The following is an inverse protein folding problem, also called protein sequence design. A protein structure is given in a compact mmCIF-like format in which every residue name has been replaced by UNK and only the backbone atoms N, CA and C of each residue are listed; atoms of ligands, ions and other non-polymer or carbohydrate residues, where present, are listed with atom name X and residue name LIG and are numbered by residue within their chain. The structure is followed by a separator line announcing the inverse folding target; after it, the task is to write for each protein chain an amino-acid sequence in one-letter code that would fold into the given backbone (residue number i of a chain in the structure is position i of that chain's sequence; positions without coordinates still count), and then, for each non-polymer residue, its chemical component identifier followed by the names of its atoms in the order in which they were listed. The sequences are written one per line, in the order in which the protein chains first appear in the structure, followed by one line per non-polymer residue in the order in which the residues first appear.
data_IF_524604989589
#
_entry.id   IF_524604989589
#
_cell.length_a   1.000
_cell.length_b   1.000
_cell.length_c   1.000
_cell.angle_alpha   90.00
_cell.angle_beta   90.00
_cell.angle_gamma   90.00
#
_symmetry.space_group_name_H-M   'P 1'
#
loop_
_entity.id
_entity.type
_entity.pdbx_description
1 polymer ?
#
# COMPACT_ATOMS: atom_id res chain seq x y z
N UNK A 1 15.64 -16.10 -0.45
CA UNK A 1 14.38 -15.29 0.72
C UNK A 1 14.73 -14.79 2.14
N UNK A 2 13.96 -13.42 1.97
CA UNK A 2 14.28 -12.61 3.41
C UNK A 2 13.33 -13.06 4.28
N UNK A 3 13.85 -13.46 5.51
CA UNK A 3 12.53 -13.38 6.63
C UNK A 3 12.00 -11.77 7.15
N UNK A 4 10.88 -12.04 7.12
CA UNK A 4 10.11 -10.76 8.04
C UNK A 4 9.42 -11.63 9.41
N UNK A 5 9.67 -11.03 10.78
CA UNK A 5 8.88 -11.31 11.98
C UNK A 5 7.95 -10.61 11.94
N UNK A 6 6.53 -11.24 12.32
CA UNK A 6 5.53 -10.69 12.19
C UNK A 6 4.94 -11.02 13.99
N UNK A 7 3.91 -10.12 14.33
CA UNK A 7 3.00 -10.23 15.93
C UNK A 7 1.94 -9.99 14.97
N UNK A 8 1.01 -10.95 15.80
CA UNK A 8 -0.50 -10.78 15.85
C UNK A 8 -0.69 -10.16 16.32
N UNK A 9 -1.93 -9.31 16.47
CA UNK A 9 -2.70 -8.78 17.60
C UNK A 9 -3.90 -9.40 18.02
N UNK A 10 -4.55 -8.97 19.42
CA UNK A 10 -5.64 -10.17 19.83
C UNK A 10 -7.10 -9.69 18.37
N UNK A 11 -7.02 -8.64 18.31
CA UNK A 11 -8.37 -8.53 17.28
C UNK A 11 -8.03 -9.43 15.69
N UNK A 12 -6.29 -9.57 15.39
CA UNK A 12 -6.11 -9.99 14.26
C UNK A 12 -6.32 -11.87 14.39
N UNK A 13 -6.63 -12.34 15.58
CA UNK A 13 -6.82 -13.43 15.80
C UNK A 13 -7.98 -14.32 14.76
N UNK A 14 -7.36 -15.66 14.23
CA UNK A 14 -8.51 -16.30 13.50
C UNK A 14 -8.46 -16.27 12.20
N UNK A 15 -8.01 -14.92 11.97
CA UNK A 15 -7.56 -14.65 10.15
C UNK A 15 -6.08 -15.06 9.80
N UNK A 16 -6.24 -15.28 8.54
CA UNK A 16 -5.14 -16.11 8.12
C UNK A 16 -3.96 -14.83 7.59
N UNK A 17 -3.02 -15.50 7.53
CA UNK A 17 -1.74 -14.10 7.64
C UNK A 17 -1.65 -14.15 6.06
N UNK A 18 -1.37 -12.83 6.16
CA UNK A 18 -0.58 -12.86 4.49
C UNK A 18 -0.03 -13.96 3.70
N UNK A 19 -0.03 -14.35 2.91
CA UNK A 19 0.50 -15.29 1.80
C UNK A 19 0.65 -14.54 0.28
N UNK A 20 1.29 -15.19 -0.44
CA UNK A 20 1.50 -15.02 -1.56
C UNK A 20 0.41 -16.30 -2.43
N UNK A 21 -0.45 -15.75 -2.74
CA UNK A 21 -1.41 -16.72 -3.64
C UNK A 21 -1.53 -17.67 -5.00
N UNK A 22 0.15 -17.15 -5.88
CA UNK A 22 0.79 -17.75 -6.32
C UNK A 22 1.99 -17.38 -6.47
N UNK A 23 3.03 -18.15 -7.06
CA UNK A 23 4.48 -19.12 -7.05
C UNK A 23 5.13 -17.79 -7.40
N UNK A 24 4.58 -16.78 -8.52
CA UNK A 24 5.67 -15.37 -8.82
C UNK A 24 4.61 -13.98 -8.34
N UNK A 25 3.52 -14.36 -7.61
CA UNK A 25 2.71 -12.98 -6.91
C UNK A 25 3.84 -12.09 -6.31
N UNK A 26 4.26 -11.08 -6.25
CA UNK A 26 4.69 -9.56 -5.66
C UNK A 26 4.49 -9.22 -4.08
N UNK A 27 2.76 -9.92 -4.41
CA UNK A 27 2.06 -9.38 -2.56
C UNK A 27 1.30 -10.37 -2.05
N UNK A 28 1.08 -10.14 -1.12
CA UNK A 28 0.33 -10.99 -0.03
C UNK A 28 -0.66 -9.93 0.32
N UNK A 29 -1.72 -10.93 0.09
CA UNK A 29 -3.63 -10.03 0.48
C UNK A 29 -3.42 -9.93 2.39
N UNK A 30 -3.60 -8.30 2.35
CA UNK A 30 -3.72 -8.02 4.03
C UNK A 30 -5.62 -7.63 4.29
N UNK A 31 -5.68 -8.88 5.25
CA UNK A 31 -7.24 -8.74 5.63
C UNK A 31 -7.39 -7.52 6.50
N UNK A 32 -9.11 -7.58 6.77
CA UNK A 32 -10.18 -6.56 7.76
C UNK A 32 -10.00 -7.21 9.04
N UNK A 33 -8.95 -6.73 10.06
CA UNK A 33 -9.41 -6.97 11.21
C UNK A 33 -9.96 -6.43 12.30
N UNK A 34 -11.10 -6.33 11.88
CA UNK A 34 -12.55 -5.59 12.46
C UNK A 34 -12.96 -6.89 13.12
N UNK A 35 -13.94 -6.25 14.52
CA UNK A 35 -14.97 -7.42 15.44
C UNK A 35 -15.70 -8.31 14.32
N UNK A 36 -16.21 -9.30 14.94
CA UNK A 36 -16.75 -10.44 14.08
C UNK A 36 -17.95 -9.90 13.32
N UNK A 37 -18.68 -9.24 14.23
CA UNK A 37 -20.01 -8.22 13.90
C UNK A 37 -19.59 -6.87 13.78
N UNK A 38 -18.39 -6.28 13.53
CA UNK A 38 -18.20 -5.20 12.95
C UNK A 38 -18.29 -4.68 11.88
N UNK A 39 -18.43 -3.72 11.16
CA UNK A 39 -18.46 -2.82 9.80
C UNK A 39 -17.78 -1.94 9.89
N UNK A 40 -17.34 -1.25 8.73
CA UNK A 40 -17.18 -0.04 8.18
C UNK A 40 -17.66 0.65 7.17
N UNK A 41 -18.62 1.28 7.04
CA UNK A 41 -18.84 1.75 5.70
C UNK A 41 -18.45 3.06 5.16
N UNK A 42 -17.68 2.80 3.87
CA UNK A 42 -17.28 4.03 3.25
C UNK A 42 -17.72 4.44 2.51
N UNK A 43 -18.55 5.50 2.75
CA UNK A 43 -19.53 6.19 1.78
C UNK A 43 -18.61 7.10 0.70
N UNK A 44 -19.21 7.83 -0.57
CA UNK A 44 -18.18 8.18 -1.40
C UNK A 44 -17.66 9.18 -1.16
N UNK A 45 -16.46 9.56 -1.63
CA UNK A 45 -15.16 10.37 -0.89
C UNK A 45 -15.04 10.39 0.90
N UNK A 46 -15.44 9.16 1.78
CA UNK A 46 -14.99 9.18 2.88
C UNK A 46 -14.16 7.93 3.17
N UNK A 47 -13.02 8.28 3.78
CA UNK A 47 -12.01 7.61 4.25
C UNK A 47 -11.72 7.18 5.33
N UNK A 48 -11.38 5.88 5.83
CA UNK A 48 -11.11 4.73 7.52
C UNK A 48 -9.96 4.80 7.19
N UNK A 49 -9.17 4.03 8.48
CA UNK A 49 -7.87 3.36 8.72
C UNK A 49 -9.12 2.10 9.22
N UNK A 50 -8.82 0.93 8.20
CA UNK A 50 -8.40 -0.25 8.56
C UNK A 50 -7.52 -1.09 9.24
N UNK A 51 -7.29 -1.27 10.40
CA UNK A 51 -6.62 -2.68 11.26
C UNK A 51 -6.68 -3.57 10.15
N UNK A 52 -4.94 -4.26 10.23
CA UNK A 52 -4.71 -5.21 9.70
C UNK A 52 -4.56 -6.60 10.87
N UNK A 53 -4.50 -6.02 12.62
CA UNK A 53 -4.76 -6.85 13.01
C UNK A 53 -2.81 -7.61 13.24
N UNK A 54 -1.90 -7.28 12.08
CA UNK A 54 -0.36 -7.69 12.09
C UNK A 54 0.25 -6.33 12.58
N UNK A 55 1.54 -6.65 13.06
CA UNK A 55 2.69 -5.63 13.16
C UNK A 55 3.85 -6.63 12.74
N UNK A 56 4.47 -6.23 12.17
CA UNK A 56 5.70 -6.77 11.30
C UNK A 56 7.12 -6.03 11.75
N UNK A 57 8.31 -6.74 11.76
CA UNK A 57 10.08 -6.64 11.74
C UNK A 57 10.69 -6.81 10.86
N UNK A 58 10.65 -5.33 9.97
CA UNK A 58 11.50 -5.82 8.58
C UNK A 58 12.95 -5.78 8.85
N UNK A 59 13.77 -6.39 7.98
CA UNK A 59 15.61 -6.41 7.92
C UNK A 59 15.83 -5.26 7.52
N UNK A 60 17.02 -4.53 8.06
CA UNK A 60 17.81 -3.27 7.21
C UNK A 60 17.63 -3.46 5.91
N UNK A 61 17.48 -2.49 4.77
CA UNK A 61 17.26 -2.53 3.68
C UNK A 61 16.15 -2.75 2.93
N UNK A 62 15.06 -3.20 3.81
CA UNK A 62 13.90 -3.14 3.37
C UNK A 62 13.05 -2.60 3.68
N UNK A 63 11.88 -2.13 3.01
CA UNK A 63 10.18 -1.40 3.64
C UNK A 63 9.50 -2.33 3.01
N UNK A 64 8.06 -2.59 3.96
CA UNK A 64 6.59 -3.01 3.09
C UNK A 64 6.11 -2.05 2.75
N UNK A 65 5.68 -1.84 1.23
CA UNK A 65 4.53 -0.71 0.42
C UNK A 65 3.11 -1.58 0.95
N UNK A 66 2.23 -0.73 1.21
CA UNK A 66 0.60 -1.13 1.32
C UNK A 66 0.17 -0.48 0.26
N UNK A 67 -0.26 -1.30 -1.11
CA UNK A 67 -0.44 -1.53 -2.49
C UNK A 67 -2.33 -1.33 -2.64
N UNK A 68 -2.75 -0.99 -3.34
CA UNK A 68 -4.40 -1.07 -3.53
C UNK A 68 -4.36 -2.20 -4.59
N UNK A 69 -5.67 -3.05 -4.14
CA UNK A 69 -5.78 -4.31 -4.85
C UNK A 69 -6.69 -3.62 -6.18
N UNK A 70 -6.04 -3.98 -7.50
CA UNK A 70 -6.97 -3.91 -9.02
C UNK A 70 -8.49 -4.07 -8.65
N UNK A 71 -8.72 -5.47 -8.40
CA UNK A 71 -10.30 -5.30 -8.19
C UNK A 71 -11.25 -4.28 -7.53
N UNK A 72 -10.51 -3.99 -6.22
CA UNK A 72 -11.40 -3.03 -5.45
C UNK A 72 -11.46 -1.33 -6.18
N UNK A 73 -10.15 -1.21 -6.58
CA UNK A 73 -9.91 -0.05 -7.21
C UNK A 73 -10.98 0.03 -8.54
N UNK A 74 -10.99 -1.03 -9.56
CA UNK A 74 -12.24 -0.97 -11.02
C UNK A 74 -13.10 -1.14 -10.46
N UNK A 75 -13.74 -2.20 -9.26
CA UNK A 75 -14.98 -2.73 -9.51
C UNK A 75 -15.99 -1.67 -8.59
N UNK A 76 -15.18 -0.78 -7.45
CA UNK A 76 -15.69 -0.32 -6.14
C UNK A 76 -15.05 1.01 -6.07
N UNK A 77 -14.34 1.27 -6.80
CA UNK A 77 -13.41 2.82 -6.91
C UNK A 77 -12.99 2.83 -5.66
N UNK A 78 -12.39 1.85 -4.90
CA UNK A 78 -12.16 2.15 -3.71
C UNK A 78 -10.71 1.91 -3.51
N UNK A 79 -9.55 2.52 -3.11
CA UNK A 79 -7.58 2.94 -2.72
C UNK A 79 -7.14 3.03 -1.63
N UNK A 80 -6.33 2.63 -1.48
CA UNK A 80 -5.61 2.94 -0.49
C UNK A 80 -5.05 4.48 -0.76
N UNK A 81 -5.41 5.19 -0.10
CA UNK A 81 -5.32 6.96 0.06
C UNK A 81 -3.62 7.48 -0.21
N UNK A 82 -2.84 6.68 1.13
CA UNK A 82 -1.78 7.36 0.34
C UNK A 82 -0.61 6.10 -0.10
N UNK A 83 -0.85 5.20 -1.37
CA UNK A 83 -0.79 4.45 -2.08
C UNK A 83 0.56 5.34 -2.80
N UNK A 84 1.70 4.44 -2.73
CA UNK A 84 2.28 3.27 -2.20
C UNK A 84 2.34 3.96 -0.30
N UNK A 85 1.17 3.30 0.75
CA UNK A 85 1.73 3.64 2.09
C UNK A 85 2.84 2.55 2.35
N UNK A 86 3.88 3.62 3.19
CA UNK A 86 5.11 3.19 3.60
C UNK A 86 5.37 2.63 4.94
N UNK A 87 5.76 1.35 5.11
CA UNK A 87 5.65 0.52 6.25
C UNK A 87 8.11 0.59 6.35
N UNK A 88 7.92 1.38 7.45
CA UNK A 88 9.74 1.15 7.67
C UNK A 88 10.01 0.23 8.76
N UNK A 89 11.72 -0.43 8.37
CA UNK A 89 12.11 -1.38 9.00
C UNK A 89 12.06 -1.41 10.55
N UNK A 90 12.32 -0.02 10.75
CA UNK A 90 12.00 -0.14 12.26
C UNK A 90 10.61 0.20 12.77
N UNK A 91 9.62 0.44 12.34
CA UNK A 91 8.45 0.32 12.73
C UNK A 91 7.53 -0.67 13.15
N UNK A 92 7.42 -0.68 14.51
CA UNK A 92 6.72 -2.03 15.42
C UNK A 92 5.50 -1.66 15.96
N UNK A 93 4.78 -0.77 14.97
CA UNK A 93 3.32 -0.56 15.45
C UNK A 93 2.15 -1.65 14.52
N UNK A 94 1.08 -1.51 14.37
CA UNK A 94 -0.11 -2.33 13.63
C UNK A 94 0.43 -1.53 12.37
N UNK A 95 -0.05 -2.33 11.38
CA UNK A 95 0.11 -2.09 9.76
C UNK A 95 -1.49 -1.51 9.87
N UNK A 96 -1.56 -0.21 9.72
CA UNK A 96 -3.21 0.02 9.28
C UNK A 96 -3.09 0.55 7.50
N UNK A 97 -4.38 0.20 7.09
CA UNK A 97 -4.64 0.28 6.02
C UNK A 97 -5.57 1.80 5.88
N UNK A 98 -5.72 3.02 5.15
CA UNK A 98 -5.58 3.77 4.98
C UNK A 98 -6.70 3.74 3.35
N UNK A 99 -8.04 3.52 3.81
CA UNK A 99 -9.09 3.09 2.42
C UNK A 99 -9.48 4.67 2.18
N UNK A 100 -9.84 4.68 0.99
CA UNK A 100 -10.65 5.84 0.35
C UNK A 100 -11.61 5.67 -0.99
N UNK A 101 -13.08 5.82 -0.76
CA UNK A 101 -14.09 5.45 -1.71
C UNK A 101 -13.98 6.59 -2.43
N UNK A 102 -13.85 6.36 -3.89
CA UNK A 102 -13.89 6.72 -4.84
C UNK A 102 -15.20 6.71 -6.13
N UNK A 103 -15.66 5.46 -5.37
CA UNK A 103 -16.80 5.22 -5.81
C UNK A 103 -18.09 6.07 -6.11
N UNK A 104 -19.13 5.48 -6.39
CA UNK A 104 -20.34 6.28 -6.62
C UNK A 104 -21.01 5.54 -5.71
N UNK A 105 -21.25 4.38 -4.84
CA UNK A 105 -21.91 4.06 -4.00
C UNK A 105 -20.71 3.49 -2.26
N UNK A 106 -21.58 3.57 -1.57
CA UNK A 106 -21.30 3.25 0.00
C UNK A 106 -20.47 1.78 -0.07
N UNK A 107 -19.21 2.07 0.39
CA UNK A 107 -18.56 0.01 0.54
C UNK A 107 -18.23 -0.40 1.80
N UNK A 108 -18.52 -1.36 1.81
CA UNK A 108 -18.75 -2.03 3.39
C UNK A 108 -17.84 -2.70 3.45
N UNK A 109 -16.49 -2.97 4.43
CA UNK A 109 -15.38 -3.19 4.78
C UNK A 109 -16.11 -4.32 6.31
N UNK A 110 -15.87 -5.48 6.00
CA UNK A 110 -16.02 -6.37 6.74
C UNK A 110 -14.92 -7.38 7.08
N UNK A 111 -14.83 -7.68 8.51
CA UNK A 111 -13.53 -8.58 8.85
C UNK A 111 -13.31 -9.44 8.23
N UNK A 112 -12.39 -10.29 7.65
CA UNK A 112 -11.98 -10.97 6.72
C UNK A 112 -11.71 -10.71 5.57
N UNK A 113 -12.39 -9.03 4.74
CA UNK A 113 -12.30 -8.86 3.17
C UNK A 113 -10.80 -8.37 3.52
N UNK A 114 -10.57 -8.35 2.03
CA UNK A 114 -9.29 -8.20 1.49
C UNK A 114 -9.01 -6.94 0.88
N UNK A 115 -8.15 -5.95 1.50
CA UNK A 115 -8.58 -4.41 1.66
C UNK A 115 -7.25 -3.95 0.89
N UNK A 116 -6.44 -4.41 1.03
CA UNK A 116 -5.03 -3.92 0.39
C UNK A 116 -4.02 -5.38 0.25
N UNK A 117 -2.66 -5.19 -0.15
CA UNK A 117 -1.68 -5.74 -0.48
C UNK A 117 -0.52 -5.31 0.28
N UNK A 118 0.24 -6.48 0.67
CA UNK A 118 1.26 -5.82 1.47
C UNK A 118 2.72 -6.38 0.39
N UNK A 119 3.56 -5.45 -0.52
CA UNK A 119 5.38 -6.01 -0.93
C UNK A 119 6.51 -5.54 0.25
N UNK A 120 6.85 -5.96 -0.01
CA UNK A 120 8.34 -6.57 0.46
C UNK A 120 9.29 -5.48 -0.54
N UNK A 121 10.03 -4.52 -0.44
CA UNK A 121 10.74 -3.86 -1.43
C UNK A 121 11.99 -3.70 -0.59
N UNK A 122 13.23 -3.70 -1.68
CA UNK A 122 14.66 -3.28 -1.20
C UNK A 122 14.65 -1.53 -0.62
N UNK A 123 15.21 -0.83 0.26
CA UNK A 123 15.97 0.94 -0.30
C UNK A 123 17.14 1.22 -0.39
N UNK A 124 17.40 2.36 -1.08
CA UNK A 124 18.25 2.31 -1.41
C UNK A 124 18.05 3.61 -0.67
N UNK A 125 19.41 3.93 0.14
CA UNK A 125 19.27 5.20 1.25
C UNK A 125 20.37 5.74 0.84
N UNK A 126 20.42 7.37 0.40
CA UNK A 126 20.64 8.61 -0.53
C UNK A 126 21.74 9.55 0.85
N UNK A 127 22.34 10.09 0.59
CA UNK A 127 22.89 10.59 0.71
C UNK A 127 23.01 12.41 -0.33
N UNK A 128 21.97 13.70 0.27
CA UNK A 128 21.80 14.75 -0.51
C UNK A 128 23.20 15.48 -0.29
N UNK A 129 23.73 15.87 -1.36
CA UNK A 129 24.92 16.44 -1.43
C UNK A 129 24.86 17.53 -2.14
N UNK A 130 24.88 19.27 -1.29
CA UNK A 130 24.82 20.69 -2.32
C UNK A 130 25.63 20.65 -3.36
N UNK A 131 25.09 20.92 -4.75
CA UNK A 131 26.29 20.96 -5.83
C UNK A 131 25.17 22.50 -6.14
N UNK A 132 26.49 23.46 -7.07
CA UNK A 132 26.22 24.53 -7.37
C UNK A 132 25.87 24.33 -8.46
N UNK A 133 25.46 23.41 -9.21
CA UNK A 133 24.64 22.92 -10.69
C UNK A 133 24.42 21.61 -10.55
N UNK A 134 23.64 20.98 -11.59
CA UNK A 134 23.41 19.62 -11.85
C UNK A 134 23.59 19.67 -13.37
N UNK A 135 24.47 18.65 -13.76
CA UNK A 135 24.95 18.17 -15.07
C UNK A 135 23.74 18.50 -15.85
N UNK A 136 23.78 18.86 -17.60
CA UNK A 136 22.99 18.91 -18.35
C UNK A 136 22.83 17.21 -18.73
N UNK A 137 21.14 17.45 -19.12
CA UNK A 137 20.96 16.43 -19.94
C UNK A 137 20.09 16.46 -20.94
N UNK A 138 19.65 15.51 -21.78
CA UNK A 138 18.65 15.93 -23.02
C UNK A 138 17.26 16.72 -22.60
N UNK A 139 16.87 16.02 -21.46
CA UNK A 139 15.34 16.33 -21.21
C UNK A 139 15.56 17.57 -20.28
N UNK A 140 16.73 18.23 -19.82
CA UNK A 140 16.75 19.02 -19.09
C UNK A 140 15.67 19.50 -17.91
N UNK A 141 15.11 20.71 -18.01
CA UNK A 141 13.94 20.78 -17.08
C UNK A 141 12.55 20.22 -17.44
N UNK A 142 12.41 20.10 -18.59
CA UNK A 142 11.08 19.71 -19.38
C UNK A 142 10.24 18.40 -18.37
N UNK A 143 9.50 18.51 -18.17
CA UNK A 143 8.39 17.55 -17.54
C UNK A 143 7.30 17.94 -18.13
N UNK A 144 5.80 17.53 -16.80
CA UNK A 144 4.39 17.72 -17.23
C UNK A 144 3.84 17.42 -18.46
N UNK A 145 4.66 16.54 -18.73
CA UNK A 145 4.05 16.20 -20.51
C UNK A 145 4.88 16.43 -21.80
N UNK A 146 6.04 16.95 -21.57
CA UNK A 146 6.53 17.55 -22.60
C UNK A 146 7.00 16.37 -23.91
N UNK A 147 6.46 15.17 -23.14
CA UNK A 147 6.81 14.25 -24.56
C UNK A 147 5.87 14.30 -25.62
N UNK A 148 4.44 15.19 -25.23
CA UNK A 148 3.14 15.10 -25.81
C UNK A 148 2.15 14.27 -24.72
N UNK A 149 1.02 14.17 -25.81
CA UNK A 149 -0.37 13.01 -25.57
C UNK A 149 -0.24 12.28 -25.81
N UNK A 150 0.24 11.57 -27.59
CA UNK A 150 0.08 10.45 -28.29
C UNK A 150 1.40 10.87 -29.28
N UNK A 151 2.33 9.68 -30.13
CA UNK A 151 2.88 9.54 -30.24
C UNK A 151 2.53 9.96 -32.11
N UNK A 152 1.24 10.94 -31.97
CA UNK A 152 1.71 11.99 -33.62
C UNK A 152 1.59 13.18 -33.27
N UNK A 153 2.14 13.51 -31.74
CA UNK A 153 2.24 15.41 -31.44
C UNK A 153 4.21 15.52 -30.99
N UNK A 154 5.00 14.40 -31.51
CA UNK A 154 6.79 14.75 -31.43
C UNK A 154 7.02 14.92 -32.96
#
# INVERSE_FOLDING_TARGET
MISVVYKRLAHGEGLQLPAYESEDASGMDLLAALPAEGEIVLAPGARALIPSGLAIELPRGFEAQIRPRSGLALHEGVTVLNSPGTVDADYRGEIGVILINFGTKPFVVRRGARIAQLVVCPVVRVALIAGERLTASVRGSNGFGSTGRSSEEN
#
